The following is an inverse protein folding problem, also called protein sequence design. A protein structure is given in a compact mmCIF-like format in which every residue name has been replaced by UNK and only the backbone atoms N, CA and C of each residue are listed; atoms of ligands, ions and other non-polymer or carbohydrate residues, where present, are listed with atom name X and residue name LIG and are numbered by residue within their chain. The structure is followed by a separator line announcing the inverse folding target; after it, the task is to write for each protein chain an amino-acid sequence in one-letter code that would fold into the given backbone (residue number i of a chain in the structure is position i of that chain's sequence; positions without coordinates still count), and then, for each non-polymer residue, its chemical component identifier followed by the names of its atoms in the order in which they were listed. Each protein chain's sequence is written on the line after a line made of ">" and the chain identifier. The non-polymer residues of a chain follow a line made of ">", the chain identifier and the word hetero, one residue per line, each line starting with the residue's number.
data_IF_569549036937
#
_entry.id   IF_569549036937
#
_cell.length_a   1.000
_cell.length_b   1.000
_cell.length_c   1.000
_cell.angle_alpha   90.00
_cell.angle_beta   90.00
_cell.angle_gamma   90.00
#
_symmetry.space_group_name_H-M   'P 1'
#
loop_
_entity.id
_entity.type
_entity.pdbx_description
1 polymer ?
#
# COMPACT_ATOMS: atom_id res chain seq x y z
N UNK A 1 -12.43 69.93 -48.69
CA UNK A 1 -12.72 68.23 -49.01
C UNK A 1 -12.81 67.30 -47.98
N UNK A 2 -13.79 66.42 -47.88
CA UNK A 2 -13.94 65.51 -46.91
C UNK A 2 -12.93 64.49 -46.59
N UNK A 3 -12.32 64.44 -45.48
CA UNK A 3 -11.55 63.32 -44.86
C UNK A 3 -12.50 62.70 -44.35
N UNK A 4 -12.18 61.21 -44.97
CA UNK A 4 -13.33 59.83 -44.17
C UNK A 4 -11.91 59.09 -43.85
N UNK A 5 -12.29 58.63 -42.14
CA UNK A 5 -11.33 58.14 -41.58
C UNK A 5 -11.53 56.66 -41.96
N UNK A 6 -10.63 55.81 -41.45
CA UNK A 6 -10.11 54.69 -41.24
C UNK A 6 -11.63 53.96 -39.78
N UNK A 7 -12.32 52.99 -40.26
CA UNK A 7 -13.19 52.44 -39.51
C UNK A 7 -12.67 50.81 -39.28
N UNK A 8 -11.99 50.43 -38.40
CA UNK A 8 -11.06 49.35 -37.65
C UNK A 8 -12.31 49.19 -36.78
N UNK A 9 -13.17 48.36 -36.39
CA UNK A 9 -13.95 47.71 -35.04
C UNK A 9 -15.25 46.59 -35.10
N UNK A 10 -14.79 45.31 -35.47
CA UNK A 10 -15.58 44.33 -35.63
C UNK A 10 -15.18 43.08 -35.46
N UNK A 11 -13.64 42.53 -35.22
CA UNK A 11 -13.38 41.25 -34.82
C UNK A 11 -12.53 41.63 -33.30
N UNK A 12 -12.57 42.19 -32.96
CA UNK A 12 -12.01 42.07 -30.82
C UNK A 12 -12.90 41.39 -29.94
N UNK A 13 -14.03 42.17 -30.00
CA UNK A 13 -15.44 41.44 -29.13
C UNK A 13 -15.79 39.85 -28.82
N UNK A 14 -16.07 39.39 -30.28
CA UNK A 14 -16.25 37.77 -30.28
C UNK A 14 -15.31 37.17 -30.08
N UNK A 15 -14.04 37.53 -30.19
CA UNK A 15 -13.20 36.62 -30.12
C UNK A 15 -12.37 37.01 -28.37
N UNK A 16 -12.75 38.25 -28.04
CA UNK A 16 -12.29 37.95 -26.64
C UNK A 16 -13.66 36.89 -25.64
N UNK A 17 -14.58 37.28 -25.87
CA UNK A 17 -15.89 36.21 -25.44
C UNK A 17 -15.38 35.04 -25.88
N UNK A 18 -15.36 34.20 -27.04
CA UNK A 18 -15.18 32.69 -27.21
C UNK A 18 -13.34 32.55 -26.31
N UNK A 19 -12.81 33.06 -26.05
CA UNK A 19 -11.58 33.04 -25.37
C UNK A 19 -11.57 32.49 -23.41
N UNK A 20 -13.01 33.63 -23.39
CA UNK A 20 -13.66 33.57 -21.71
C UNK A 20 -14.37 32.78 -21.64
N UNK A 21 -15.08 31.91 -22.56
CA UNK A 21 -15.38 30.65 -22.27
C UNK A 21 -15.35 29.24 -22.58
N UNK A 22 -14.19 29.58 -23.33
CA UNK A 22 -12.51 28.61 -23.47
C UNK A 22 -12.32 28.35 -21.80
N UNK A 23 -11.79 29.10 -21.11
CA UNK A 23 -11.11 29.71 -20.46
C UNK A 23 -12.10 29.01 -19.01
N UNK A 24 -13.55 29.51 -19.13
CA UNK A 24 -14.22 28.90 -17.79
C UNK A 24 -14.17 27.65 -18.57
N UNK A 25 -14.47 26.98 -19.20
CA UNK A 25 -14.99 25.43 -19.54
C UNK A 25 -13.68 24.92 -19.24
N UNK A 26 -12.46 25.02 -19.42
CA UNK A 26 -11.23 24.57 -18.68
C UNK A 26 -10.75 24.62 -17.14
N UNK A 27 -11.39 25.93 -16.53
CA UNK A 27 -11.15 26.05 -15.11
C UNK A 27 -12.86 25.04 -14.45
N UNK A 28 -13.75 24.95 -15.11
CA UNK A 28 -14.87 24.30 -14.92
C UNK A 28 -13.83 22.59 -15.19
N UNK A 29 -13.50 22.21 -15.97
CA UNK A 29 -12.88 20.70 -16.42
C UNK A 29 -11.80 20.51 -15.35
N UNK A 30 -11.13 21.25 -15.09
CA UNK A 30 -10.14 21.23 -14.17
C UNK A 30 -10.58 21.07 -12.29
N UNK A 31 -11.36 21.74 -12.26
CA UNK A 31 -11.73 21.75 -11.02
C UNK A 31 -12.86 20.33 -10.97
N UNK A 32 -13.59 19.96 -11.82
CA UNK A 32 -13.98 18.52 -11.67
C UNK A 32 -12.99 17.28 -11.56
N UNK A 33 -12.00 17.31 -12.26
CA UNK A 33 -10.85 16.50 -12.01
C UNK A 33 -10.31 16.65 -11.10
N UNK A 34 -9.72 17.54 -10.44
CA UNK A 34 -9.15 17.75 -9.30
C UNK A 34 -10.16 17.36 -8.14
N UNK A 35 -11.43 17.60 -8.09
CA UNK A 35 -12.40 16.94 -7.55
C UNK A 35 -12.60 15.54 -7.05
N UNK A 36 -12.35 15.16 -8.47
CA UNK A 36 -12.17 13.41 -8.84
C UNK A 36 -11.45 12.80 -8.02
N UNK A 37 -9.84 13.51 -8.16
CA UNK A 37 -8.89 13.08 -7.29
C UNK A 37 -8.69 12.82 -6.04
N UNK A 38 -9.42 14.56 -5.34
CA UNK A 38 -9.46 14.50 -3.93
C UNK A 38 -10.74 13.02 -3.36
N UNK A 39 -11.37 12.73 -4.10
CA UNK A 39 -12.46 12.27 -3.60
C UNK A 39 -12.08 10.46 -3.97
N UNK A 40 -10.93 9.86 -4.93
CA UNK A 40 -9.93 8.69 -5.31
C UNK A 40 -8.88 8.62 -3.84
N UNK A 41 -8.75 9.65 -3.56
CA UNK A 41 -7.73 9.46 -2.68
C UNK A 41 -8.59 9.52 -1.08
N UNK A 42 -9.16 10.14 -0.76
CA UNK A 42 -10.05 10.12 0.37
C UNK A 42 -11.07 8.32 0.66
N UNK A 43 -10.76 8.12 -0.78
CA UNK A 43 -11.48 6.58 -0.78
C UNK A 43 -10.33 5.38 -0.44
N UNK A 44 -9.43 6.11 -1.01
CA UNK A 44 -8.06 4.78 -0.90
C UNK A 44 -7.94 5.01 0.59
N UNK A 45 -8.09 5.67 1.87
CA UNK A 45 -7.35 6.10 2.82
C UNK A 45 -7.73 5.28 4.23
N UNK A 46 -8.96 4.65 3.98
CA UNK A 46 -10.30 4.45 5.31
C UNK A 46 -10.23 3.24 5.61
N UNK A 47 -9.85 1.89 5.59
CA UNK A 47 -9.76 0.61 5.70
C UNK A 47 -9.42 0.83 7.10
N UNK A 48 -10.12 1.28 7.97
CA UNK A 48 -9.89 1.41 9.62
C UNK A 48 -9.82 0.01 10.18
N UNK A 49 -9.62 -1.14 9.38
CA UNK A 49 -9.06 -2.48 10.10
C UNK A 49 -8.23 -2.84 10.82
N UNK A 50 -8.42 -3.76 11.97
CA UNK A 50 -7.75 -3.80 13.27
C UNK A 50 -6.16 -4.49 12.20
N UNK A 51 -5.70 -5.25 11.39
CA UNK A 51 -4.82 -5.77 10.47
C UNK A 51 -4.15 -4.08 9.61
N UNK A 52 -5.21 -3.23 9.30
CA UNK A 52 -4.33 -1.95 8.54
C UNK A 52 -3.55 -1.32 9.37
N UNK A 53 -4.66 -1.18 10.93
CA UNK A 53 -3.67 -0.34 11.85
C UNK A 53 -2.67 -1.16 12.53
N UNK A 54 -2.81 -2.35 13.00
CA UNK A 54 -1.17 -3.19 13.12
C UNK A 54 -0.46 -2.97 12.30
N UNK A 55 -0.62 -2.82 10.88
CA UNK A 55 0.45 -2.65 9.75
C UNK A 55 1.08 -0.95 10.03
N UNK A 56 0.02 -0.05 10.00
CA UNK A 56 0.59 1.47 9.90
C UNK A 56 1.39 1.78 11.52
N UNK A 57 1.28 0.95 12.61
CA UNK A 57 2.18 0.58 13.76
C UNK A 57 2.99 -0.18 13.71
N UNK A 58 3.23 -0.87 13.49
CA UNK A 58 4.40 -1.83 13.26
C UNK A 58 4.81 -2.61 11.41
N UNK A 59 5.37 -1.03 11.13
CA UNK A 59 5.74 -0.62 9.49
C UNK A 59 7.26 -2.01 9.54
N UNK A 60 8.02 -1.93 10.70
CA UNK A 60 9.43 -2.95 10.66
C UNK A 60 8.66 -4.68 10.76
N UNK A 61 7.89 -4.96 11.33
CA UNK A 61 7.57 -5.78 11.56
C UNK A 61 6.36 -6.44 10.14
N UNK A 62 5.91 -5.66 9.59
CA UNK A 62 5.19 -5.84 8.20
C UNK A 62 6.48 -5.84 7.03
N UNK A 63 7.22 -5.41 6.83
CA UNK A 63 8.33 -5.01 5.77
C UNK A 63 8.91 -6.20 5.80
N UNK A 64 9.05 -6.84 7.70
CA UNK A 64 10.12 -8.31 7.49
C UNK A 64 8.71 -9.43 6.88
N UNK A 65 8.06 -9.78 7.51
CA UNK A 65 6.72 -10.61 7.08
C UNK A 65 6.61 -10.26 5.35
N UNK A 66 6.81 -9.11 4.93
CA UNK A 66 6.83 -9.03 3.10
C UNK A 66 8.04 -9.07 3.05
N UNK A 67 9.35 -9.13 3.35
CA UNK A 67 10.63 -9.79 3.07
C UNK A 67 9.92 -11.18 2.59
N UNK A 68 9.92 -12.29 3.56
CA UNK A 68 10.08 -13.71 3.95
C UNK A 68 8.64 -14.10 2.84
N UNK A 69 7.83 -13.22 2.63
CA UNK A 69 6.62 -13.71 1.73
C UNK A 69 6.92 -13.68 -0.03
N UNK A 70 8.12 -12.65 -0.14
CA UNK A 70 9.08 -11.85 -1.17
C UNK A 70 9.27 -13.43 -1.29
N UNK A 71 10.40 -13.68 -0.59
CA UNK A 71 11.25 -15.19 -0.78
C UNK A 71 11.06 -16.06 -1.09
N UNK A 72 10.25 -16.56 -0.40
CA UNK A 72 9.33 -17.72 -0.79
C UNK A 72 8.75 -17.90 -2.01
N UNK A 73 8.05 -16.84 -2.01
CA UNK A 73 7.52 -16.67 -3.89
C UNK A 73 8.43 -16.81 -4.89
N UNK A 74 9.74 -16.48 -4.81
CA UNK A 74 11.10 -16.41 -5.36
C UNK A 74 11.33 -17.85 -5.51
N UNK A 75 11.47 -18.40 -4.63
CA UNK A 75 12.44 -19.75 -4.12
C UNK A 75 13.79 -19.56 -3.69
N UNK A 76 14.28 -18.41 -3.12
CA UNK A 76 15.07 -18.01 -2.55
C UNK A 76 14.82 -18.04 -0.98
N UNK A 77 13.47 -18.77 -0.44
CA UNK A 77 13.59 -19.12 1.48
C UNK A 77 12.60 -20.05 0.65
N UNK A 78 12.97 -21.40 0.95
CA UNK A 78 12.15 -22.77 1.17
C UNK A 78 11.46 -22.35 2.44
N UNK A 79 10.08 -23.14 2.13
CA UNK A 79 8.91 -23.20 3.31
C UNK A 79 9.23 -24.50 4.09
N UNK A 80 9.98 -24.69 5.22
CA UNK A 80 9.98 -25.78 5.84
C UNK A 80 8.46 -26.57 6.77
N UNK A 81 8.85 -27.27 7.08
CA UNK A 81 7.51 -28.16 7.87
C UNK A 81 7.64 -27.31 9.21
N UNK A 82 6.76 -27.23 10.45
CA UNK A 82 6.65 -27.13 11.45
C UNK A 82 7.98 -27.75 12.38
N UNK A 83 9.25 -27.06 12.99
CA UNK A 83 9.86 -28.08 13.62
C UNK A 83 9.92 -28.79 14.99
N UNK A 84 8.60 -28.18 15.34
CA UNK A 84 8.12 -28.96 16.68
C UNK A 84 6.94 -30.33 16.11
N UNK A 85 6.90 -30.33 15.10
CA UNK A 85 5.53 -31.71 14.99
C UNK A 85 5.49 -31.97 13.56
N UNK A 86 6.60 -30.98 12.68
CA UNK A 86 6.45 -31.71 11.25
C UNK A 86 5.11 -31.28 10.42
N UNK A 87 4.22 -30.59 10.97
CA UNK A 87 3.34 -30.22 9.95
C UNK A 87 3.81 -29.03 8.88
N UNK A 88 3.24 -28.96 7.56
CA UNK A 88 3.69 -27.79 6.45
C UNK A 88 3.04 -26.97 6.76
N UNK A 89 1.90 -26.92 6.96
CA UNK A 89 0.97 -25.93 7.26
C UNK A 89 1.14 -24.40 8.44
N UNK A 90 2.14 -23.73 8.15
CA UNK A 90 3.36 -23.28 9.00
C UNK A 90 3.00 -21.91 8.53
N UNK A 91 3.38 -21.03 9.58
CA UNK A 91 3.92 -19.39 9.79
C UNK A 91 5.33 -19.49 9.85
N UNK A 92 5.57 -18.03 9.22
CA UNK A 92 7.35 -18.00 9.79
C UNK A 92 7.29 -16.94 10.89
N UNK A 93 7.72 -17.19 12.26
CA UNK A 93 8.25 -16.51 13.25
C UNK A 93 9.59 -15.79 13.03
N UNK A 94 9.40 -14.59 13.41
CA UNK A 94 10.73 -13.71 13.48
C UNK A 94 10.55 -13.76 15.25
N UNK A 95 12.29 -14.48 15.78
CA UNK A 95 12.57 -14.25 16.75
C UNK A 95 13.26 -12.79 17.65
N UNK A 96 13.88 -12.63 15.64
CA UNK A 96 14.01 -11.03 15.99
C UNK A 96 13.83 -10.42 14.42
N UNK A 97 13.49 -9.21 14.27
CA UNK A 97 12.71 -8.62 12.99
C UNK A 97 13.69 -7.88 12.18
N UNK A 98 15.09 -7.81 12.93
CA UNK A 98 15.96 -7.02 12.05
C UNK A 98 16.52 -7.78 11.27
N UNK A 99 16.76 -9.35 11.08
CA UNK A 99 16.89 -10.40 10.35
C UNK A 99 16.19 -10.68 9.21
N UNK A 100 15.07 -10.17 8.57
CA UNK A 100 13.66 -10.83 7.89
C UNK A 100 13.38 -11.73 7.41
N UNK A 101 15.00 -12.94 6.37
CA UNK A 101 14.86 -13.91 6.52
C UNK A 101 15.21 -15.10 6.91
N UNK A 102 15.48 -14.81 8.12
CA UNK A 102 15.76 -15.67 9.16
C UNK A 102 14.89 -15.72 10.31
N UNK A 103 13.84 -16.82 9.96
CA UNK A 103 12.70 -17.58 10.75
C UNK A 103 12.83 -18.75 10.63
N UNK A 104 12.05 -18.81 12.15
CA UNK A 104 11.50 -20.31 12.21
C UNK A 104 9.94 -20.77 11.32
N UNK A 105 9.90 -21.95 11.08
CA UNK A 105 8.63 -22.32 10.73
C UNK A 105 7.75 -23.00 11.86
N UNK A 106 6.63 -22.28 12.25
CA UNK A 106 5.93 -22.84 13.43
C UNK A 106 4.48 -23.32 12.46
N UNK A 107 3.81 -24.20 12.85
CA UNK A 107 2.54 -24.44 12.73
C UNK A 107 1.77 -23.32 13.94
N UNK A 108 0.56 -22.97 13.47
CA UNK A 108 -0.18 -21.65 14.42
C UNK A 108 -0.37 -21.98 15.95
N UNK A 109 -0.54 -23.78 16.10
CA UNK A 109 -0.12 -23.95 17.97
C UNK A 109 0.88 -23.63 17.96
N UNK A 110 2.11 -24.12 17.74
CA UNK A 110 3.65 -24.03 18.37
C UNK A 110 3.91 -22.58 17.90
N UNK A 111 3.25 -21.47 17.14
CA UNK A 111 3.94 -20.28 16.82
C UNK A 111 2.51 -19.41 18.45
N UNK A 112 1.84 -19.56 18.26
CA UNK A 112 0.95 -19.04 19.65
C UNK A 112 1.35 -19.63 20.69
N UNK A 113 1.68 -20.87 21.30
CA UNK A 113 2.52 -21.30 22.28
C UNK A 113 4.09 -20.08 22.71
N UNK A 114 4.65 -20.32 21.65
CA UNK A 114 6.37 -19.66 21.82
C UNK A 114 5.74 -18.25 22.14
N UNK A 115 4.51 -17.23 21.58
CA UNK A 115 4.29 -15.90 22.08
C UNK A 115 4.07 -15.77 23.42
N UNK A 116 3.18 -17.25 24.10
CA UNK A 116 2.68 -17.29 25.41
C UNK A 116 3.75 -17.30 26.76
N UNK A 117 4.57 -18.18 25.99
CA UNK A 117 4.98 -18.89 26.75
C UNK A 117 6.62 -18.86 27.01
N UNK A 118 7.18 -18.60 25.70
CA UNK A 118 8.53 -18.10 25.55
C UNK A 118 9.24 -19.81 25.25
N UNK A 119 10.76 -19.65 24.57
CA UNK A 119 11.19 -20.93 23.98
C UNK A 119 11.53 -21.81 25.01
N UNK A 120 11.15 -22.03 26.13
CA UNK A 120 11.54 -22.76 27.35
C UNK A 120 10.74 -23.89 27.41
N UNK A 121 9.86 -24.31 26.42
CA UNK A 121 8.54 -24.83 26.47
C UNK A 121 8.97 -26.06 25.20
N UNK A 122 9.67 -26.36 24.38
CA UNK A 122 9.92 -27.50 23.46
C UNK A 122 10.90 -28.40 23.45
N UNK A 123 10.35 -29.20 24.33
CA UNK A 123 11.69 -30.20 24.41
C UNK A 123 11.58 -30.99 22.53
N UNK A 124 12.72 -30.71 22.86
CA UNK A 124 12.88 -31.61 21.09
C UNK A 124 12.85 -33.11 21.68
N UNK A 125 11.64 -33.99 21.01
CA UNK A 125 11.42 -35.39 20.95
C UNK A 125 12.54 -35.80 19.86
N UNK A 126 13.45 -35.32 20.43
CA UNK A 126 14.55 -36.87 19.88
C UNK A 126 13.83 -38.21 19.89
N UNK A 127 12.50 -38.57 19.05
CA UNK A 127 12.41 -39.61 18.73
C UNK A 127 13.56 -40.48 18.31
N UNK A 128 13.46 -41.95 19.26
CA UNK A 128 14.13 -42.93 18.95
C UNK A 128 13.52 -43.62 17.62
#
# INVERSE_FOLDING_TARGET
>A
MRNLVFGRGATDRRRRSVRKLELAALSRYLSVESAKLQARDAAMLKTDTRQANWRRANPAKYNAHLAVQRAVKAGELEKQACEVCGIEMVDAHHDQYDDPLKVRWLCRRHHTRLHHYGEDMFPIRNGL
#
